data_IF_563536056901
#
_entry.id   IF_563536056901
#
_cell.length_a   1.000
_cell.length_b   1.000
_cell.length_c   1.000
_cell.angle_alpha   90.00
_cell.angle_beta   90.00
_cell.angle_gamma   90.00
#
_symmetry.space_group_name_H-M   'P 1'
#
loop_
_entity.id
_entity.type
_entity.pdbx_description
1 polymer ?
#
# COMPACT_ATOMS: atom_id res chain seq x y z
N UNK A 1 5.15 -11.38 7.70
CA UNK A 1 4.64 -10.00 7.28
C UNK A 1 5.33 -9.56 6.09
N UNK A 2 4.74 -9.84 4.88
CA UNK A 2 5.12 -9.01 3.51
C UNK A 2 5.11 -7.46 3.36
N UNK A 3 5.82 -6.71 3.07
CA UNK A 3 5.89 -4.99 2.63
C UNK A 3 5.27 -5.22 1.41
N UNK A 4 4.15 -5.12 0.54
CA UNK A 4 4.06 -5.02 -0.71
C UNK A 4 3.59 -2.56 -1.12
N UNK A 5 4.73 -2.67 -1.61
CA UNK A 5 4.23 -1.25 -2.22
C UNK A 5 3.96 -0.97 -3.67
N UNK A 6 5.19 0.14 -4.07
CA UNK A 6 5.03 0.75 -5.56
C UNK A 6 6.10 1.37 -5.87
N UNK A 7 6.73 1.63 -7.20
CA UNK A 7 7.59 2.60 -7.36
C UNK A 7 7.08 3.75 -8.84
N UNK A 8 6.04 4.65 -7.79
CA UNK A 8 5.35 5.58 -8.60
C UNK A 8 5.32 7.13 -8.33
N UNK A 9 5.39 7.91 -8.99
CA UNK A 9 4.59 9.28 -8.80
C UNK A 9 4.42 9.64 -7.95
N UNK A 10 4.56 10.61 -6.57
CA UNK A 10 3.61 10.89 -5.96
C UNK A 10 3.69 12.55 -5.72
N UNK A 11 3.15 13.02 -6.79
CA UNK A 11 3.26 14.60 -7.16
C UNK A 11 5.00 15.41 -7.01
N UNK A 12 5.11 16.61 -7.08
CA UNK A 12 6.21 16.68 -7.04
C UNK A 12 7.19 16.72 -5.34
N UNK A 13 5.71 16.71 -4.55
CA UNK A 13 6.47 16.55 -3.03
C UNK A 13 6.76 15.50 -2.32
N UNK A 14 6.10 14.05 -2.98
CA UNK A 14 6.56 13.05 -2.37
C UNK A 14 7.93 11.81 -2.95
N UNK A 15 8.72 10.84 -2.29
CA UNK A 15 9.75 10.37 -3.35
C UNK A 15 8.69 9.18 -3.80
N UNK A 16 9.24 8.67 -4.59
CA UNK A 16 8.75 7.80 -5.63
C UNK A 16 8.21 6.10 -4.99
N UNK A 17 8.85 5.87 -3.34
CA UNK A 17 9.11 4.96 -2.81
C UNK A 17 8.00 5.01 -1.34
N UNK A 18 6.69 6.30 -1.83
CA UNK A 18 5.73 6.56 -0.09
C UNK A 18 5.03 5.36 -0.39
N UNK A 19 4.53 4.23 -1.08
CA UNK A 19 3.53 3.25 -0.74
C UNK A 19 4.34 1.87 -0.05
N UNK A 20 5.78 2.37 -0.54
CA UNK A 20 6.82 0.65 0.04
C UNK A 20 7.16 1.41 1.34
N UNK A 21 7.60 2.71 1.88
CA UNK A 21 7.42 3.28 3.07
C UNK A 21 6.63 3.57 4.10
N UNK A 22 5.50 3.30 3.54
CA UNK A 22 3.97 2.84 4.40
C UNK A 22 3.58 1.99 4.79
N UNK A 23 3.82 1.23 4.09
CA UNK A 23 3.62 -0.43 3.88
C UNK A 23 4.61 -0.73 4.76
N UNK A 24 5.78 -0.77 4.91
CA UNK A 24 6.86 -1.00 5.39
C UNK A 24 6.62 -0.89 7.17
N UNK A 25 6.52 0.74 7.25
CA UNK A 25 6.08 1.19 8.34
C UNK A 25 4.79 0.45 9.41
N UNK A 26 3.87 0.39 8.78
CA UNK A 26 2.77 -0.03 9.33
C UNK A 26 2.94 -1.76 9.44
N UNK A 27 3.44 -2.66 8.31
CA UNK A 27 4.40 -4.00 8.69
C UNK A 27 4.74 -4.02 10.07
N UNK A 28 6.34 -3.12 10.29
CA UNK A 28 6.60 -2.97 11.45
C UNK A 28 5.82 -2.77 12.76
N UNK A 29 5.38 -1.47 12.79
CA UNK A 29 4.37 -1.73 13.80
C UNK A 29 3.74 -2.62 14.08
N UNK A 30 3.08 -3.21 13.49
CA UNK A 30 2.04 -4.33 13.56
C UNK A 30 3.08 -5.56 13.93
N UNK A 31 4.19 -5.85 12.89
CA UNK A 31 4.90 -6.52 13.81
C UNK A 31 5.45 -6.58 15.63
N UNK A 32 5.89 -5.50 15.88
CA UNK A 32 5.84 -5.11 17.08
C UNK A 32 5.02 -4.89 18.88
N UNK A 33 3.63 -4.53 17.71
CA UNK A 33 2.41 -4.46 18.68
C UNK A 33 2.15 -6.38 18.98
N UNK A 34 2.25 -7.05 17.93
CA UNK A 34 2.08 -8.67 18.24
C UNK A 34 2.77 -9.59 19.07
N UNK A 35 4.06 -9.13 18.73
CA UNK A 35 5.23 -9.84 19.37
C UNK A 35 5.25 -10.13 20.72
N UNK A 36 4.51 -8.84 21.51
CA UNK A 36 3.85 -8.89 22.72
C UNK A 36 3.00 -10.04 23.51
N UNK A 37 2.43 -10.81 22.29
CA UNK A 37 1.47 -11.88 23.12
C UNK A 37 2.42 -13.60 22.79
N UNK A 38 2.27 -13.73 24.23
CA UNK A 38 2.85 -14.90 24.16
C UNK A 38 2.44 -16.13 22.86
N UNK A 39 2.09 -16.64 21.51
CA UNK A 39 1.80 -17.50 21.19
C UNK A 39 2.13 -17.52 19.97
N UNK A 40 2.77 -16.61 19.13
CA UNK A 40 3.23 -16.50 18.06
C UNK A 40 4.13 -15.70 17.56
N UNK A 41 5.19 -16.28 17.01
CA UNK A 41 6.67 -15.63 16.65
C UNK A 41 6.21 -14.42 15.18
N UNK A 42 6.51 -13.31 15.09
CA UNK A 42 5.95 -12.63 13.71
C UNK A 42 7.44 -11.60 13.09
N UNK A 43 7.36 -12.42 11.70
CA UNK A 43 8.65 -11.76 11.17
C UNK A 43 8.69 -11.13 9.77
N UNK A 44 9.15 -9.44 9.74
CA UNK A 44 9.22 -8.98 8.87
C UNK A 44 10.49 -8.97 7.59
N UNK A 45 9.50 -9.63 6.72
CA UNK A 45 10.19 -9.80 5.59
C UNK A 45 10.79 -8.33 4.43
N UNK A 46 11.97 -8.09 3.61
CA UNK A 46 12.02 -7.15 3.37
C UNK A 46 10.77 -7.23 2.15
N UNK A 47 10.69 -5.77 1.79
CA UNK A 47 9.92 -5.01 0.94
C UNK A 47 9.72 -5.49 0.02
N UNK A 48 8.93 -5.79 -1.19
CA UNK A 48 8.77 -5.69 -2.45
C UNK A 48 8.30 -4.30 -2.99
N UNK A 49 9.42 -3.58 -3.48
CA UNK A 49 9.26 -2.04 -3.49
C UNK A 49 8.88 -1.39 -5.19
N UNK A 50 8.59 -2.72 -6.06
CA UNK A 50 7.78 -2.56 -7.64
C UNK A 50 6.64 -3.36 -7.53
N UNK A 51 5.36 -2.77 -8.21
CA UNK A 51 3.95 -2.55 -7.61
C UNK A 51 3.49 -2.71 -9.55
N UNK A 52 2.44 -2.91 -9.35
CA UNK A 52 1.62 -2.80 -10.27
C UNK A 52 1.23 -0.88 -10.67
N UNK A 53 1.57 -0.15 -11.32
CA UNK A 53 1.57 0.74 -11.09
C UNK A 53 0.93 1.68 -12.96
N UNK A 54 0.57 0.89 -13.51
CA UNK A 54 0.53 1.20 -15.08
C UNK A 54 -0.14 2.24 -15.13
N UNK A 55 -1.24 2.67 -14.37
CA UNK A 55 -2.31 3.97 -14.17
C UNK A 55 -1.08 5.44 -13.98
N UNK A 56 0.10 5.28 -13.48
CA UNK A 56 1.42 6.21 -13.44
C UNK A 56 2.36 6.30 -14.52
N UNK A 57 2.16 5.73 -15.48
CA UNK A 57 3.17 5.62 -16.44
C UNK A 57 3.87 6.77 -17.28
N UNK A 58 2.14 7.91 -17.18
CA UNK A 58 2.35 8.69 -17.70
C UNK A 58 3.44 9.82 -17.26
N UNK A 59 3.86 9.05 -15.93
CA UNK A 59 4.80 10.60 -15.14
C UNK A 59 6.26 10.14 -15.16
N UNK A 60 7.15 10.75 -15.00
CA UNK A 60 8.95 10.03 -14.93
C UNK A 60 8.88 9.87 -13.67
N UNK A 61 9.89 8.85 -13.38
CA UNK A 61 10.36 8.29 -12.08
C UNK A 61 9.20 6.68 -11.58
N UNK A 62 7.94 6.65 -12.23
CA UNK A 62 7.56 5.50 -12.69
C UNK A 62 8.00 4.50 -13.00
N UNK A 63 7.83 3.11 -12.06
CA UNK A 63 8.77 2.24 -12.90
C UNK A 63 7.21 0.93 -12.22
N UNK A 64 6.74 0.43 -13.19
CA UNK A 64 5.70 -0.77 -12.83
C UNK A 64 6.31 -1.90 -13.56
N UNK A 65 5.82 -2.89 -12.82
CA UNK A 65 6.04 -4.13 -12.98
C UNK A 65 4.85 -4.73 -13.80
N UNK A 66 3.78 -4.32 -13.58
CA UNK A 66 2.35 -4.58 -14.24
C UNK A 66 1.76 -5.91 -13.13
N UNK A 67 0.34 -5.99 -13.59
CA UNK A 67 -0.49 -6.90 -13.00
C UNK A 67 0.05 -8.88 -12.90
N UNK A 68 0.42 -8.61 -13.94
CA UNK A 68 1.08 -10.35 -14.32
C UNK A 68 2.11 -10.87 -13.73
N UNK A 69 3.37 -9.73 -13.67
CA UNK A 69 4.32 -9.87 -12.98
C UNK A 69 4.57 -10.03 -11.74
N UNK A 70 3.58 -9.08 -11.30
CA UNK A 70 3.53 -9.23 -9.63
C UNK A 70 2.79 -10.12 -9.42
N UNK A 71 1.80 -10.55 -10.49
CA UNK A 71 1.04 -12.09 -9.21
C UNK A 71 2.28 -13.31 -9.56
N UNK A 72 2.84 -13.05 -10.19
CA UNK A 72 3.87 -13.89 -10.35
C UNK A 72 4.83 -14.26 -9.25
N UNK A 73 5.17 -12.42 -9.26
CA UNK A 73 6.06 -12.53 -7.79
C UNK A 73 5.72 -13.00 -6.54
N UNK A 74 4.36 -12.20 -6.54
CA UNK A 74 3.64 -12.82 -5.11
C UNK A 74 3.40 -14.20 -4.67
N UNK A 75 3.20 -15.22 -6.12
CA UNK A 75 2.95 -16.23 -5.68
C UNK A 75 4.34 -17.18 -5.43
N UNK A 76 5.09 -16.66 -6.26
CA UNK A 76 6.41 -17.52 -6.31
C UNK A 76 6.83 -17.09 -4.73
N UNK A 77 6.75 -15.67 -4.33
CA UNK A 77 7.21 -15.68 -3.15
C UNK A 77 6.64 -16.30 -2.29
N UNK A 78 5.03 -16.38 -1.94
CA UNK A 78 4.15 -17.03 -0.98
C UNK A 78 4.61 -18.72 -1.18
N UNK A 79 4.98 -19.13 -2.29
CA UNK A 79 5.15 -20.32 -2.05
C UNK A 79 6.42 -20.93 -1.64
N UNK A 80 7.45 -19.72 -1.63
CA UNK A 80 8.75 -20.26 -1.16
C UNK A 80 8.35 -19.85 0.37
N UNK A 81 7.76 -18.81 0.92
CA UNK A 81 7.61 -18.29 2.24
C UNK A 81 6.94 -19.05 3.27
N UNK A 82 6.02 -19.71 2.54
CA UNK A 82 5.24 -21.11 3.28
C UNK A 82 5.73 -22.52 3.31
N UNK A 83 6.73 -22.38 2.81
CA UNK A 83 7.35 -23.47 3.01
C UNK A 83 8.26 -23.70 4.10
N UNK A 84 8.01 -22.93 4.88
CA UNK A 84 8.93 -22.56 6.09
C UNK A 84 8.06 -21.72 7.34
N UNK A 85 7.18 -21.20 6.12
CA UNK A 85 5.97 -19.97 7.25
C UNK A 85 5.14 -20.43 7.48
N UNK A 86 4.47 -20.78 9.03
CA UNK A 86 2.71 -21.07 9.03
C UNK A 86 2.07 -20.85 7.94
N UNK A 87 2.60 -19.40 8.34
CA UNK A 87 1.26 -17.63 7.38
C UNK A 87 1.91 -16.97 7.46
N UNK A 88 1.10 -16.54 6.10
CA UNK A 88 2.20 -15.68 4.74
C UNK A 88 1.13 -14.42 5.14
N UNK A 89 0.71 -12.74 4.93
CA UNK A 89 0.81 -11.95 4.94
C UNK A 89 1.28 -10.70 4.23
N UNK A 90 0.36 -10.65 2.72
CA UNK A 90 0.91 -9.30 1.99
C UNK A 90 0.48 -7.89 2.67
N UNK A 91 1.27 -7.16 3.28
CA UNK A 91 0.73 -5.71 3.66
C UNK A 91 0.42 -4.81 2.71
N UNK A 92 -0.09 -4.43 2.11
CA UNK A 92 -0.46 -3.48 0.51
C UNK A 92 -0.36 -2.24 1.10
N UNK A 93 0.46 -1.25 0.02
CA UNK A 93 0.04 0.28 0.38
C UNK A 93 -0.10 0.72 -0.71
N UNK A 94 -0.22 0.29 -2.07
CA UNK A 94 -0.78 0.36 -3.45
C UNK A 94 -2.30 -0.04 -3.66
N UNK A 95 -2.94 0.78 -4.06
CA UNK A 95 -4.44 0.53 -4.88
C UNK A 95 -4.12 -0.68 -6.07
N UNK A 96 -3.37 -0.27 -6.95
CA UNK A 96 -2.92 -0.79 -8.36
C UNK A 96 -2.33 -2.31 -7.74
N UNK A 97 -1.52 -2.54 -6.92
CA UNK A 97 -1.71 -4.04 -6.70
C UNK A 97 -2.75 -4.85 -6.29
N UNK A 98 -4.08 -4.61 -6.41
CA UNK A 98 -5.45 -5.07 -5.62
C UNK A 98 -5.49 -6.19 -6.85
N UNK A 99 -5.68 -6.32 -7.56
CA UNK A 99 -6.04 -7.02 -8.87
C UNK A 99 -4.92 -8.55 -8.94
N UNK A 100 -3.43 -8.40 -8.80
CA UNK A 100 -2.26 -8.73 -8.57
C UNK A 100 -2.40 -9.84 -6.93
N UNK A 101 -2.89 -9.19 -6.01
CA UNK A 101 -3.03 -9.41 -5.15
C UNK A 101 -4.00 -10.30 -4.85
N UNK A 102 -5.16 -10.17 -5.29
CA UNK A 102 -6.78 -11.62 -5.24
C UNK A 102 -6.35 -12.44 -5.92
N UNK A 103 -5.61 -12.28 -6.91
CA UNK A 103 -5.44 -13.38 -8.01
C UNK A 103 -3.96 -14.23 -7.34
N UNK A 104 -3.37 -13.31 -7.03
CA UNK A 104 -2.14 -14.43 -6.75
C UNK A 104 -2.49 -15.24 -4.81
N UNK A 105 -2.91 -14.41 -4.35
CA UNK A 105 -3.16 -15.00 -2.66
C UNK A 105 -4.28 -15.77 -2.88
N UNK A 106 -5.51 -16.12 -3.91
CA UNK A 106 -6.76 -16.86 -4.00
C UNK A 106 -5.71 -17.89 -4.27
N UNK A 107 -4.75 -17.95 -5.70
CA UNK A 107 -3.94 -19.33 -5.81
C UNK A 107 -3.19 -20.00 -4.93
N UNK A 108 -2.34 -18.80 -4.06
CA UNK A 108 -2.06 -19.56 -3.03
C UNK A 108 -2.94 -20.55 -1.90
N UNK A 109 -4.10 -19.80 -1.66
CA UNK A 109 -4.91 -20.61 -0.85
C UNK A 109 -5.45 -21.75 -1.47
N UNK A 110 -5.87 -21.80 -2.80
CA UNK A 110 -6.15 -23.26 -3.49
C UNK A 110 -4.88 -23.98 -3.60
N UNK A 111 -3.92 -23.65 -3.68
CA UNK A 111 -2.92 -24.90 -3.13
C UNK A 111 -2.58 -25.35 -1.70
N UNK A 112 -3.51 -24.67 -1.13
CA UNK A 112 -3.86 -25.52 0.53
C UNK A 112 -2.51 -24.17 1.28
N UNK A 113 -2.11 -23.43 0.67
CA UNK A 113 -1.11 -22.73 1.44
C UNK A 113 -2.03 -21.21 2.90
N UNK A 114 -1.56 -21.42 3.67
CA UNK A 114 -1.82 -20.51 4.58
C UNK A 114 -1.30 -18.94 4.41
N UNK A 115 -2.22 -18.38 3.27
CA UNK A 115 -2.12 -16.95 2.73
C UNK A 115 -3.06 -15.76 2.66
N UNK A 116 -3.15 -14.88 2.76
CA UNK A 116 -3.72 -13.60 3.57
C UNK A 116 -3.53 -12.33 3.11
N UNK A 117 -4.33 -11.28 2.72
CA UNK A 117 -3.51 -9.74 2.34
C UNK A 117 -4.37 -8.73 3.67
N UNK A 118 -3.46 -7.52 3.81
CA UNK A 118 -4.12 -6.19 3.99
C UNK A 118 -3.87 -5.27 4.04
N UNK A 119 -4.52 -4.62 3.69
CA UNK A 119 -4.54 -2.82 2.79
C UNK A 119 -3.79 -2.13 4.17
N UNK A 120 -2.76 -1.03 3.90
CA UNK A 120 -2.54 -0.02 4.66
C UNK A 120 -3.57 1.04 4.69
N UNK A 121 -4.84 1.17 4.64
CA UNK A 121 -5.76 2.31 4.24
C UNK A 121 -6.42 2.72 5.94
N UNK A 122 -6.75 3.89 5.36
CA UNK A 122 -7.27 4.91 6.54
C UNK A 122 -8.93 5.35 6.07
N UNK A 123 -9.91 5.30 6.94
CA UNK A 123 -10.74 5.36 6.40
C UNK A 123 -11.00 7.39 6.04
N UNK A 124 -12.04 7.19 5.14
CA UNK A 124 -11.76 8.79 4.76
C UNK A 124 -11.33 9.37 3.98
N UNK A 125 -9.55 8.44 3.60
CA UNK A 125 -8.61 9.05 2.87
C UNK A 125 -8.59 9.27 1.33
N UNK A 126 -7.85 9.93 0.99
CA UNK A 126 -8.15 10.82 -0.62
C UNK A 126 -7.05 9.56 -1.36
N UNK A 127 -7.59 9.77 -2.38
CA UNK A 127 -6.61 8.52 -3.65
C UNK A 127 -5.66 8.98 -4.11
N UNK A 128 -4.64 9.73 -3.94
CA UNK A 128 -3.34 9.76 -4.35
C UNK A 128 -2.42 10.69 -3.77
N UNK A 129 -1.32 10.54 -3.59
CA UNK A 129 -0.14 11.70 -2.63
C UNK A 129 -1.01 13.43 -2.07
N UNK A 130 -2.18 12.79 -1.88
CA UNK A 130 -3.02 13.92 -0.91
C UNK A 130 -2.82 14.34 0.44
N UNK A 131 -3.83 14.76 1.17
CA UNK A 131 -3.83 14.89 2.83
C UNK A 131 -3.54 13.52 3.52
N UNK A 132 -3.27 12.59 2.62
CA UNK A 132 -3.73 11.20 4.11
C UNK A 132 -1.86 10.84 3.86
N UNK A 133 -1.49 10.53 2.83
CA UNK A 133 -0.23 9.93 2.39
C UNK A 133 1.37 11.03 2.59
N UNK A 134 0.39 12.32 2.38
CA UNK A 134 1.68 13.50 2.36
C UNK A 134 1.28 13.35 4.11
N UNK A 135 0.46 13.47 5.67
CA UNK A 135 0.24 13.26 6.02
C UNK A 135 1.29 12.14 6.93
N UNK A 136 0.98 11.27 6.66
CA UNK A 136 1.73 9.97 7.36
C UNK A 136 3.17 10.29 6.57
N UNK A 137 3.84 10.51 5.77
CA UNK A 137 4.93 11.01 5.56
C UNK A 137 5.65 12.01 6.39
N UNK A 138 4.71 12.93 6.42
CA UNK A 138 5.33 14.11 7.76
C UNK A 138 6.06 13.84 8.69
N UNK A 139 4.53 12.23 9.42
CA UNK A 139 4.95 11.85 10.45
C UNK A 139 6.07 10.47 10.50
N UNK A 140 6.25 9.71 9.42
CA UNK A 140 7.14 8.73 9.24
C UNK A 140 8.69 9.18 8.51
N UNK A 141 8.46 9.58 7.83
CA UNK A 141 9.48 10.44 7.18
C UNK A 141 9.65 11.43 6.37
N UNK A 142 9.45 12.61 7.56
CA UNK A 142 9.44 13.71 7.10
C UNK A 142 10.52 14.52 6.71
N UNK A 143 11.86 14.41 6.29
CA UNK A 143 12.95 14.97 5.54
C UNK A 143 12.71 14.65 4.13
N UNK A 144 12.14 13.36 3.65
CA UNK A 144 11.60 13.11 2.69
C UNK A 144 10.57 13.90 1.61
N UNK A 145 9.37 14.91 2.56
CA UNK A 145 8.72 15.40 2.13
C UNK A 145 9.11 17.24 1.65
N UNK A 146 8.86 17.44 -0.07
CA UNK A 146 9.49 18.99 -0.29
C UNK A 146 8.19 19.63 0.07
N UNK A 147 7.86 20.05 1.13
CA UNK A 147 6.83 20.87 1.70
C UNK A 147 6.88 22.67 0.72
N UNK A 148 8.19 22.97 0.10
CA UNK A 148 8.16 24.12 -1.12
C UNK A 148 7.47 23.41 -2.30
N UNK A 149 7.24 22.16 -2.69
CA UNK A 149 7.42 21.70 -4.24
C UNK A 149 5.75 21.21 -3.92
N UNK A 150 5.04 21.04 -3.01
CA UNK A 150 3.32 20.28 -2.68
C UNK A 150 2.07 21.36 -3.31
N UNK A 151 1.42 20.29 -4.01
CA UNK A 151 0.48 21.19 -4.85
C UNK A 151 -0.55 20.33 -5.15
N UNK A 152 -1.66 21.15 -4.83
CA UNK A 152 -2.98 20.30 -5.26
C UNK A 152 -3.23 20.08 -6.55
N UNK A 153 -4.30 18.69 -6.31
CA UNK A 153 -4.47 17.95 -7.55
C UNK A 153 -5.93 18.07 -7.91
N UNK A 154 -6.70 17.05 -8.54
CA UNK A 154 -7.64 16.80 -8.50
C UNK A 154 -8.31 16.32 -7.61
N UNK A 155 -9.17 17.49 -6.96
CA UNK A 155 -9.78 16.58 -5.66
C UNK A 155 -11.28 15.94 -5.73
N UNK A 156 -11.81 16.04 -7.04
CA UNK A 156 -13.22 15.09 -7.26
C UNK A 156 -13.12 13.56 -6.85
N UNK A 157 -14.29 13.01 -6.41
CA UNK A 157 -14.54 11.76 -6.06
C UNK A 157 -13.76 10.88 -6.85
N UNK A 158 -12.91 9.82 -6.16
CA UNK A 158 -12.33 9.10 -7.49
C UNK A 158 -13.20 8.15 -8.36
N UNK A 159 -14.34 7.91 -7.54
CA UNK A 159 -15.60 7.10 -8.62
C UNK A 159 -16.04 8.09 -9.93
N UNK A 160 -15.94 9.30 -10.09
CA UNK A 160 -15.66 10.55 -10.82
C UNK A 160 -15.07 10.24 -12.07
N UNK A 161 -13.26 10.11 -11.64
CA UNK A 161 -12.27 10.16 -12.07
C UNK A 161 -12.23 8.65 -12.87
N UNK A 162 -12.34 8.01 -12.44
CA UNK A 162 -12.00 6.10 -12.77
C UNK A 162 -12.31 6.31 -14.11
N UNK A 163 -13.59 6.34 -15.12
CA UNK A 163 -13.57 6.46 -16.05
C UNK A 163 -12.59 7.07 -17.03
N UNK A 164 -12.34 8.39 -16.87
CA UNK A 164 -11.25 8.97 -17.65
C UNK A 164 -9.51 8.05 -17.33
N UNK A 165 -9.09 7.89 -16.15
CA UNK A 165 -8.16 7.13 -15.64
C UNK A 165 -7.77 5.61 -16.41
N UNK A 166 -9.02 4.81 -16.94
CA UNK A 166 -8.57 4.06 -17.34
C UNK A 166 -8.49 4.08 -18.94
N UNK A 167 -8.67 5.01 -19.37
CA UNK A 167 -8.50 5.78 -20.64
C UNK A 167 -6.88 6.43 -20.97
N UNK A 168 -6.63 6.68 -20.20
CA UNK A 168 -5.34 7.57 -19.87
C UNK A 168 -4.65 7.72 -19.03
N UNK A 169 -4.46 6.92 -17.72
CA UNK A 169 -4.10 7.17 -16.50
C UNK A 169 -4.20 7.99 -15.68
N UNK A 170 -3.97 8.33 -14.62
CA UNK A 170 -3.65 9.68 -13.86
C UNK A 170 -3.18 10.61 -14.23
N UNK A 171 -2.27 10.71 -15.42
CA UNK A 171 -2.16 11.53 -16.42
C UNK A 171 -3.38 12.43 -16.83
N UNK A 172 -4.35 11.84 -17.15
CA UNK A 172 -5.83 12.40 -17.84
C UNK A 172 -6.51 13.09 -17.00
N UNK A 173 -6.04 13.02 -15.93
CA UNK A 173 -7.34 13.53 -14.81
C UNK A 173 -6.41 14.34 -13.82
N UNK A 174 -5.19 14.57 -13.66
CA UNK A 174 -4.35 15.57 -12.90
C UNK A 174 -3.00 15.61 -13.69
N UNK A 175 -2.64 17.35 -13.59
CA UNK A 175 -1.09 18.07 -14.68
C UNK A 175 -0.09 16.99 -13.74
N UNK A 176 -0.41 17.26 -12.29
CA UNK A 176 0.91 17.42 -11.09
C UNK A 176 0.83 15.38 -10.98
N UNK A 177 -0.06 14.57 -10.90
CA UNK A 177 0.01 13.37 -10.61
C UNK A 177 -0.91 13.15 -9.11
N UNK A 178 -1.24 14.50 -8.78
CA UNK A 178 -1.87 14.51 -7.29
C UNK A 178 -3.53 14.36 -7.47
N UNK A 179 -3.88 13.82 -6.44
CA UNK A 179 -5.60 13.08 -6.25
C UNK A 179 -5.90 13.30 -5.04
N UNK A 180 -5.75 15.06 -4.50
CA UNK A 180 -6.28 14.86 -3.34
C UNK A 180 -5.37 16.50 -3.12
N UNK A 181 -5.58 16.76 -1.61
CA UNK A 181 -4.98 18.01 -1.66
C UNK A 181 -3.58 18.18 -0.35
N UNK A 182 -2.73 17.85 -1.00
CA UNK A 182 -1.57 17.83 0.11
C UNK A 182 -0.95 19.13 0.64
N UNK A 183 -2.04 20.20 1.17
CA UNK A 183 -1.70 21.44 1.80
C UNK A 183 -1.89 21.08 2.64
N UNK A 184 -2.86 20.44 2.96
CA UNK A 184 -3.80 20.54 4.31
C UNK A 184 -3.18 18.93 5.11
N UNK A 185 -2.23 18.39 4.97
CA UNK A 185 -1.76 17.78 5.21
C UNK A 185 -1.25 18.52 6.79
N UNK A 186 -0.66 17.31 7.84
CA UNK A 186 -0.16 17.77 8.95
C UNK A 186 0.80 16.52 9.91
N UNK A 187 2.17 16.83 10.61
CA UNK A 187 2.62 15.56 11.03
C UNK A 187 1.42 14.75 12.05
N UNK A 188 0.78 15.88 12.61
CA UNK A 188 -0.13 15.48 13.61
C UNK A 188 -1.35 14.35 13.15
N UNK A 189 -1.66 15.01 12.19
CA UNK A 189 -2.57 13.97 11.54
C UNK A 189 -1.87 12.81 11.24
N UNK A 190 -0.65 12.87 10.42
CA UNK A 190 -0.32 11.74 9.74
C UNK A 190 0.07 10.53 11.30
N UNK A 191 0.08 11.24 12.27
CA UNK A 191 0.63 10.06 13.84
C UNK A 191 -0.71 9.36 13.87
N UNK A 192 -2.09 10.19 13.67
CA UNK A 192 -3.46 10.04 14.15
C UNK A 192 -3.67 8.73 12.95
N UNK A 193 -3.67 9.10 12.01
CA UNK A 193 -3.88 8.07 10.31
C UNK A 193 -2.85 7.15 10.27
N UNK A 194 -1.56 7.02 10.41
CA UNK A 194 -0.45 5.83 10.99
C UNK A 194 -1.00 5.03 12.45
N UNK A 195 -1.28 5.44 12.92
CA UNK A 195 -1.81 4.93 14.01
C UNK A 195 -3.31 3.65 13.78
N UNK A 196 -3.96 4.56 12.85
CA UNK A 196 -5.47 3.82 12.74
C UNK A 196 -4.88 2.50 11.71
N UNK A 197 -4.20 2.69 11.04
CA UNK A 197 -3.82 2.32 10.08
C UNK A 197 -3.11 0.57 10.60
N UNK A 198 -2.10 1.04 11.11
CA UNK A 198 -1.58 -0.12 12.49
C UNK A 198 -2.57 -1.14 13.48
N UNK A 199 -3.55 -0.10 13.98
CA UNK A 199 -4.58 -1.02 15.01
C UNK A 199 -5.62 -1.62 14.05
N UNK A 200 -5.93 -1.65 13.01
CA UNK A 200 -7.06 -1.93 11.79
C UNK A 200 -6.08 -3.55 11.27
N UNK A 201 -4.57 -3.25 10.53
CA UNK A 201 -4.16 -4.49 10.33
C UNK A 201 -3.94 -5.38 11.43
N UNK A 202 -3.11 -4.64 12.65
CA UNK A 202 -3.13 -5.46 14.04
C UNK A 202 -4.34 -6.33 14.47
N UNK A 203 -5.55 -5.95 14.28
CA UNK A 203 -6.73 -6.70 14.82
C UNK A 203 -7.26 -7.54 13.54
N UNK A 204 -6.95 -7.38 12.12
CA UNK A 204 -7.09 -8.33 10.93
C UNK A 204 -6.46 -9.47 11.14
N UNK A 205 -4.82 -8.93 11.51
CA UNK A 205 -3.87 -10.39 11.33
C UNK A 205 -3.90 -11.12 12.43
N UNK A 206 -4.26 -10.77 13.88
CA UNK A 206 -4.46 -11.18 15.04
C UNK A 206 -5.91 -12.02 15.08
N UNK A 207 -6.77 -11.47 14.51
CA UNK A 207 -8.27 -12.57 14.27
C UNK A 207 -7.73 -13.65 13.30
N UNK A 208 -7.12 -13.01 11.88
CA UNK A 208 -6.44 -14.20 10.83
C UNK A 208 -8.39 -14.80 10.27
N UNK A 209 -8.70 -13.89 9.39
CA UNK A 209 -10.18 -14.36 9.03
C UNK A 209 -9.90 -13.86 7.58
N UNK A 210 -8.87 -14.89 6.54
CA UNK A 210 -9.39 -14.17 5.58
C UNK A 210 -10.70 -14.38 4.69
N UNK A 211 -11.06 -13.67 3.50
CA UNK A 211 -11.80 -13.58 2.37
C UNK A 211 -11.83 -14.74 1.60
N UNK A 212 -12.83 -14.82 0.69
CA UNK A 212 -12.66 -15.57 -0.60
C UNK A 212 -11.28 -15.32 -1.65
N UNK A 213 -10.98 -13.94 -1.44
CA UNK A 213 -10.40 -13.23 -2.12
C UNK A 213 -8.69 -12.69 -1.52
N UNK A 214 -8.96 -13.44 -0.22
CA UNK A 214 -7.27 -13.10 1.04
C UNK A 214 -7.47 -12.26 1.74
N UNK A 215 -8.40 -11.07 1.72
CA UNK A 215 -8.48 -9.81 2.29
C UNK A 215 -8.66 -10.61 3.35
N UNK A 216 -8.13 -10.16 4.76
CA UNK A 216 -8.30 -10.14 6.15
C UNK A 216 -9.62 -8.92 6.65
N UNK A 217 -10.58 -9.70 6.76
CA UNK A 217 -11.91 -8.84 7.76
C UNK A 217 -11.65 -9.02 9.31
#
# INVERSE_FOLDING_TARGET
>A
MIPVGSTEQHGPHLPLDTDTRIATAVARAVTADLDGSDHDQYLLAPAIAYGASGEHEGFAGTVSIGTAALTTVLVEYGRSACGWARRVVFVNGHGGNLEAMRSAVRLLRTEGRDAAWCPCIAEGGDAHAGHTETSVLLHISPADVHTDAWCSGNRAPLATLLPQMRLGGVAAVSEVGVLGDPTTATPVEGERIFAQMVADCSRRIGRWRPADDGLLI
#
